data_IF_218613726788
#
_entry.id   IF_218613726788
#
_cell.length_a   1.000
_cell.length_b   1.000
_cell.length_c   1.000
_cell.angle_alpha   90.00
_cell.angle_beta   90.00
_cell.angle_gamma   90.00
#
_symmetry.space_group_name_H-M   'P 1'
#
loop_
_entity.id
_entity.type
_entity.pdbx_description
1 polymer ?
#
# COMPACT_ATOMS: atom_id res chain seq x y z
N UNK A 1 6.58 6.22 7.38
CA UNK A 1 5.18 5.25 7.74
C UNK A 1 5.21 4.52 9.22
N UNK A 2 6.28 4.06 9.54
CA UNK A 2 6.87 3.37 10.52
C UNK A 2 6.47 4.05 11.96
N UNK A 3 6.82 5.39 11.86
CA UNK A 3 6.51 6.18 12.86
C UNK A 3 4.82 6.32 13.33
N UNK A 4 4.23 6.24 12.21
CA UNK A 4 2.37 6.26 12.63
C UNK A 4 2.34 5.22 12.67
N UNK A 5 1.89 4.55 14.48
CA UNK A 5 1.54 3.35 14.50
C UNK A 5 -0.12 3.16 14.17
N UNK A 6 -0.46 2.50 12.88
CA UNK A 6 -1.52 1.91 12.72
C UNK A 6 -1.69 -0.14 12.93
N UNK A 7 -2.20 -0.23 13.59
CA UNK A 7 -2.63 -1.18 14.00
C UNK A 7 -4.18 -1.69 13.05
N UNK A 8 -4.90 -2.25 12.76
CA UNK A 8 -6.15 -2.87 11.86
C UNK A 8 -7.34 -1.56 13.01
N UNK A 9 -8.08 -1.06 11.57
CA UNK A 9 -9.08 0.13 12.69
C UNK A 9 -7.89 1.45 13.09
N UNK A 10 -6.78 1.45 13.25
CA UNK A 10 -6.25 2.76 13.90
C UNK A 10 -5.41 2.98 12.74
N UNK A 11 -5.59 3.43 11.33
CA UNK A 11 -4.60 3.71 10.37
C UNK A 11 -4.46 4.91 9.87
N UNK A 12 -5.58 5.82 10.37
CA UNK A 12 -5.85 7.29 10.32
C UNK A 12 -4.23 8.26 9.80
N UNK A 13 -3.50 7.93 10.83
CA UNK A 13 -2.49 8.65 10.91
C UNK A 13 -1.48 8.55 9.20
N UNK A 14 -1.44 6.73 9.66
CA UNK A 14 -0.20 7.08 8.08
C UNK A 14 -1.28 6.63 6.99
N UNK A 15 -2.34 6.70 6.79
CA UNK A 15 -3.46 7.32 5.99
C UNK A 15 -3.04 8.48 5.27
N UNK A 16 -3.11 9.36 6.27
CA UNK A 16 -2.72 11.24 6.17
C UNK A 16 -1.42 11.24 5.51
N UNK A 17 -0.21 10.44 5.85
CA UNK A 17 0.61 10.83 5.76
C UNK A 17 1.27 9.80 4.21
N UNK A 18 0.44 8.97 3.82
CA UNK A 18 0.64 8.01 2.55
C UNK A 18 -0.05 9.31 1.17
N UNK A 19 -1.12 9.52 1.83
CA UNK A 19 -1.70 10.72 1.31
C UNK A 19 -1.17 12.08 0.92
N UNK A 20 -0.43 12.46 1.74
CA UNK A 20 0.65 13.65 1.45
C UNK A 20 1.60 13.70 0.64
N UNK A 21 2.22 11.88 1.16
CA UNK A 21 3.07 12.06 0.01
C UNK A 21 3.31 12.00 -1.65
N UNK A 22 1.87 11.05 -1.55
CA UNK A 22 1.43 10.64 -3.36
C UNK A 22 0.71 12.55 -3.64
N UNK A 23 0.07 13.77 -2.51
CA UNK A 23 -0.05 14.54 -3.36
C UNK A 23 1.25 15.81 -3.79
N UNK A 24 2.44 15.47 -3.01
CA UNK A 24 3.78 16.05 -3.25
C UNK A 24 4.45 15.45 -4.31
N UNK A 25 4.19 14.30 -4.69
CA UNK A 25 5.17 13.35 -5.80
C UNK A 25 3.96 13.94 -7.29
N UNK A 26 2.62 14.44 -6.84
CA UNK A 26 2.05 15.23 -8.36
C UNK A 26 1.53 13.88 -8.31
N UNK A 27 0.64 12.94 -8.08
CA UNK A 27 -0.07 11.98 -8.17
C UNK A 27 -1.78 12.68 -8.98
N UNK A 28 -1.96 12.70 -10.14
CA UNK A 28 -2.96 13.36 -10.99
C UNK A 28 -4.23 12.99 -10.12
N UNK A 29 -4.54 12.33 -9.38
CA UNK A 29 -5.97 11.98 -8.07
C UNK A 29 -5.17 11.29 -6.92
N UNK A 30 -5.71 11.54 -5.81
CA UNK A 30 -5.16 11.73 -4.26
C UNK A 30 -7.02 11.34 -3.83
N UNK A 31 -6.50 9.79 -3.40
CA UNK A 31 -8.62 10.13 -2.30
C UNK A 31 -8.53 8.86 -1.23
N UNK A 32 -8.99 8.89 -0.15
CA UNK A 32 -9.22 8.14 0.69
C UNK A 32 -10.70 7.38 0.56
N UNK A 33 -10.84 6.42 0.49
CA UNK A 33 -12.64 6.06 0.75
C UNK A 33 -13.41 6.04 1.81
N UNK A 34 -14.48 5.46 2.08
CA UNK A 34 -15.59 5.62 3.15
C UNK A 34 -15.18 4.64 4.37
N UNK A 35 -13.84 3.32 3.83
CA UNK A 35 -13.32 2.68 4.63
C UNK A 35 -12.14 2.54 5.19
N UNK A 36 -11.64 3.67 4.60
CA UNK A 36 -10.61 4.48 5.03
C UNK A 36 -8.52 4.34 3.80
N UNK A 37 -9.15 3.50 3.17
CA UNK A 37 -8.27 2.65 1.92
C UNK A 37 -8.18 4.25 1.05
N UNK A 38 -6.74 4.24 1.09
CA UNK A 38 -5.86 5.68 0.39
C UNK A 38 -5.75 4.57 -0.90
N UNK A 39 -6.08 5.90 -1.65
CA UNK A 39 -5.78 5.72 -3.65
C UNK A 39 -5.46 6.68 -4.03
N UNK A 40 -3.80 6.30 -4.71
CA UNK A 40 -3.70 7.40 -6.21
C UNK A 40 -3.10 6.97 -6.86
N UNK A 41 -3.57 7.95 -8.09
CA UNK A 41 -3.76 7.29 -9.36
C UNK A 41 -2.66 8.41 -10.34
N UNK A 42 -2.00 7.37 -11.19
CA UNK A 42 -1.36 8.00 -12.49
C UNK A 42 -1.32 7.61 -13.97
N UNK A 43 -1.72 8.68 -14.45
CA UNK A 43 -2.41 8.37 -16.29
C UNK A 43 -3.45 8.82 -16.72
N UNK A 44 -4.11 8.59 -17.51
CA UNK A 44 -4.96 9.25 -18.12
C UNK A 44 -5.99 8.40 -18.34
N UNK A 45 -5.79 7.12 -18.69
CA UNK A 45 -6.46 5.93 -19.30
C UNK A 45 -7.53 5.16 -18.18
N UNK A 46 -8.57 5.07 -18.81
CA UNK A 46 -10.06 4.18 -18.43
C UNK A 46 -9.39 2.89 -17.68
N UNK A 47 -8.59 1.81 -18.05
CA UNK A 47 -8.04 0.74 -17.56
C UNK A 47 -7.47 0.78 -16.45
N UNK A 48 -7.27 0.18 -15.58
CA UNK A 48 -6.43 0.46 -14.17
C UNK A 48 -5.81 -1.16 -14.18
N UNK A 49 -4.36 -0.41 -13.73
CA UNK A 49 -3.34 -1.42 -13.13
C UNK A 49 -3.35 -0.92 -11.41
N UNK A 50 -4.22 -2.38 -10.89
CA UNK A 50 -3.78 -1.76 -9.03
C UNK A 50 -2.60 -2.84 -8.62
N UNK A 51 -2.19 -1.34 -7.97
CA UNK A 51 -0.41 -1.99 -7.14
C UNK A 51 -0.92 -2.32 -5.59
N UNK A 52 -1.01 -3.08 -4.99
CA UNK A 52 -1.76 -3.37 -4.11
C UNK A 52 -1.11 -3.62 -2.36
N UNK A 53 -0.92 -2.43 -1.47
CA UNK A 53 -0.32 -2.38 -0.23
C UNK A 53 -1.05 -2.14 1.03
N UNK A 54 -1.14 -3.48 2.19
CA UNK A 54 -1.94 -3.15 3.04
C UNK A 54 -1.22 -2.30 3.94
N UNK A 55 -1.22 -1.18 5.07
CA UNK A 55 -1.10 -0.22 5.71
C UNK A 55 -1.34 -0.55 6.90
N UNK A 56 -2.17 -1.44 7.58
CA UNK A 56 -2.45 -2.02 8.90
C UNK A 56 -0.98 -2.73 8.90
N UNK A 57 -1.10 -2.88 10.90
CA UNK A 57 0.10 -3.25 11.27
C UNK A 57 -0.20 -4.30 12.34
N UNK A 58 0.33 -5.69 12.35
CA UNK A 58 -0.06 -6.44 13.87
C UNK A 58 0.08 -5.85 14.93
N UNK A 59 0.24 -5.69 16.02
CA UNK A 59 0.41 -4.68 17.23
C UNK A 59 2.34 -5.58 17.41
N UNK A 60 2.93 -4.51 17.92
CA UNK A 60 4.32 -4.76 18.56
C UNK A 60 3.96 -6.27 19.30
N UNK A 61 3.50 -6.45 20.08
CA UNK A 61 3.75 -7.59 21.13
C UNK A 61 4.58 -6.90 22.35
N UNK A 62 5.77 -7.84 23.08
CA UNK A 62 6.19 -7.84 24.26
C UNK A 62 7.40 -6.79 23.50
N UNK A 63 7.40 -5.54 23.64
CA UNK A 63 8.59 -4.99 23.71
C UNK A 63 9.89 -5.12 23.74
N UNK A 64 10.07 -5.60 24.59
CA UNK A 64 11.48 -6.34 24.83
C UNK A 64 11.90 -7.40 23.81
N UNK A 65 11.33 -7.86 23.16
CA UNK A 65 11.58 -8.99 22.03
C UNK A 65 12.01 -7.94 20.58
N UNK A 66 11.95 -6.55 20.96
CA UNK A 66 13.10 -5.59 19.60
C UNK A 66 14.38 -5.34 20.15
N UNK A 67 15.06 -4.77 19.73
CA UNK A 67 16.16 -4.07 19.41
C UNK A 67 16.44 -3.51 19.51
N UNK A 68 14.95 -2.40 18.71
CA UNK A 68 15.18 -0.94 19.69
C UNK A 68 13.49 -0.76 19.33
N UNK A 69 13.05 0.74 19.54
CA UNK A 69 11.53 1.14 19.31
C UNK A 69 11.35 0.91 18.14
N UNK A 70 10.23 -0.45 17.78
CA UNK A 70 9.61 -0.64 16.74
C UNK A 70 9.15 0.40 15.90
N UNK A 71 8.28 1.46 16.97
CA UNK A 71 7.65 2.90 16.05
C UNK A 71 8.57 3.91 15.81
N UNK A 72 9.83 4.39 16.58
CA UNK A 72 11.16 5.05 16.29
C UNK A 72 11.91 4.26 15.06
N UNK A 73 11.86 3.23 14.98
CA UNK A 73 12.57 2.45 13.64
C UNK A 73 14.20 3.14 14.27
N UNK A 74 15.24 2.57 12.86
CA UNK A 74 16.28 3.06 12.58
C UNK A 74 16.24 2.95 11.16
N UNK A 75 17.30 3.78 10.31
CA UNK A 75 17.75 3.11 9.36
C UNK A 75 19.14 3.67 9.06
N UNK A 76 19.72 2.68 8.14
CA UNK A 76 20.92 2.35 7.71
C UNK A 76 21.20 2.46 6.15
N UNK A 77 22.51 2.18 5.22
CA UNK A 77 23.00 2.03 4.14
C UNK A 77 22.20 0.54 3.64
N UNK A 78 21.94 -0.21 4.29
CA UNK A 78 21.13 -1.50 4.00
C UNK A 78 20.07 -2.54 4.56
N UNK A 79 19.64 -1.15 5.91
CA UNK A 79 18.83 -1.72 6.72
C UNK A 79 17.78 -1.02 7.24
N UNK A 80 16.25 -0.73 6.40
CA UNK A 80 14.93 -0.06 7.74
C UNK A 80 14.43 -1.04 8.82
N UNK A 81 14.55 -0.53 10.35
CA UNK A 81 14.19 -1.36 10.78
C UNK A 81 13.00 -0.65 11.28
N UNK A 82 11.54 -1.48 11.84
CA UNK A 82 10.59 -0.83 12.81
C UNK A 82 9.00 -1.79 11.93
N UNK A 83 8.17 -1.82 13.67
CA UNK A 83 7.31 -2.06 12.64
C UNK A 83 6.29 -1.70 11.36
N UNK A 84 6.15 -3.10 10.40
CA UNK A 84 6.17 -2.63 9.08
C UNK A 84 6.85 -2.35 7.93
N UNK A 85 7.79 -2.21 8.25
CA UNK A 85 8.71 -1.82 7.18
C UNK A 85 8.97 -3.01 6.37
N UNK A 86 8.74 -4.62 6.56
CA UNK A 86 8.50 -5.73 5.67
C UNK A 86 7.06 -5.99 5.15
N UNK A 87 6.28 -5.92 6.41
CA UNK A 87 5.00 -6.10 6.35
C UNK A 87 4.03 -5.72 6.66
N UNK A 88 3.12 -4.74 5.35
CA UNK A 88 3.99 -4.34 4.40
C UNK A 88 4.39 -3.07 3.85
N UNK A 89 4.62 -1.72 4.87
CA UNK A 89 4.77 -0.59 4.62
C UNK A 89 5.84 -0.03 3.56
N UNK A 90 7.02 -1.35 3.62
CA UNK A 90 7.86 -1.62 2.18
C UNK A 90 7.32 -1.56 1.07
N UNK A 91 6.48 -2.30 0.91
CA UNK A 91 5.78 -2.71 -0.14
C UNK A 91 4.84 -1.35 -0.49
N UNK A 92 4.61 -0.70 -0.18
CA UNK A 92 3.35 0.91 0.03
C UNK A 92 4.38 1.64 -0.93
N UNK A 93 5.61 2.31 0.21
CA UNK A 93 6.23 3.06 0.06
C UNK A 93 7.08 2.77 -1.58
N UNK A 94 7.52 1.71 -1.71
CA UNK A 94 8.30 1.00 -3.17
C UNK A 94 6.71 1.17 -4.51
N UNK A 95 5.43 0.46 -4.42
CA UNK A 95 4.42 1.06 -4.99
C UNK A 95 4.81 2.52 -5.46
N UNK A 96 4.57 3.24 -4.24
CA UNK A 96 4.15 4.89 -4.72
C UNK A 96 5.48 5.20 -5.42
N UNK A 97 6.63 5.15 -4.93
CA UNK A 97 7.60 5.66 -5.64
C UNK A 97 7.85 5.08 -7.71
N UNK A 98 7.36 3.66 -7.19
CA UNK A 98 7.76 3.50 -8.73
C UNK A 98 6.45 3.76 -9.76
N UNK A 99 4.87 3.83 -9.23
CA UNK A 99 4.16 4.51 -9.83
C UNK A 99 4.73 5.73 -10.71
N UNK A 100 5.28 6.83 -9.66
CA UNK A 100 5.77 8.08 -9.87
C UNK A 100 6.75 7.99 -11.27
N UNK A 101 7.88 6.85 -10.91
CA UNK A 101 8.84 7.03 -11.75
C UNK A 101 8.55 6.75 -12.95
N UNK A 102 7.64 5.47 -13.36
CA UNK A 102 6.83 4.81 -14.35
C UNK A 102 6.50 6.25 -15.26
N UNK A 103 5.37 7.01 -14.75
CA UNK A 103 4.93 8.06 -15.12
C UNK A 103 6.05 9.18 -15.82
N UNK A 104 7.03 9.28 -14.87
CA UNK A 104 8.41 10.06 -15.60
C UNK A 104 9.02 9.75 -16.53
N UNK A 105 9.21 8.69 -16.21
CA UNK A 105 9.67 7.86 -17.65
C UNK A 105 9.10 7.79 -19.01
N UNK A 106 7.56 8.01 -19.00
CA UNK A 106 6.71 7.53 -20.08
C UNK A 106 6.08 6.14 -19.97
N UNK A 107 5.95 5.22 -19.29
CA UNK A 107 6.35 3.79 -19.29
C UNK A 107 4.73 3.42 -19.09
N UNK A 108 4.06 4.34 -18.74
CA UNK A 108 2.25 3.56 -18.22
C UNK A 108 1.70 3.70 -19.71
N UNK A 109 1.19 2.40 -20.44
CA UNK A 109 0.64 2.29 -21.29
C UNK A 109 -0.48 3.19 -21.76
N UNK A 110 -0.32 3.26 -22.53
CA UNK A 110 -1.52 4.36 -23.56
C UNK A 110 -2.63 3.61 -22.87
N UNK A 111 -3.92 4.09 -22.88
CA UNK A 111 -5.28 3.63 -22.42
C UNK A 111 -5.44 3.63 -21.12
N UNK A 112 -4.19 2.81 -20.31
CA UNK A 112 -4.10 2.68 -18.59
C UNK A 112 -3.86 3.80 -17.56
N UNK A 113 -4.38 3.71 -16.99
CA UNK A 113 -3.25 4.47 -15.31
C UNK A 113 -2.95 3.17 -14.33
N UNK A 114 -2.35 4.00 -13.82
CA UNK A 114 -1.49 2.64 -12.44
C UNK A 114 -2.46 3.34 -11.14
N UNK A 115 -3.28 2.54 -10.43
CA UNK A 115 -3.36 3.32 -9.26
C UNK A 115 -2.82 2.39 -8.33
N UNK A 116 -1.88 3.32 -7.28
CA UNK A 116 -1.34 2.77 -6.10
C UNK A 116 -2.52 2.32 -5.03
N UNK A 117 -2.53 1.64 -4.05
CA UNK A 117 -3.57 1.53 -2.44
C UNK A 117 -3.13 1.09 -2.01
N UNK A 118 -3.28 1.87 -0.99
CA UNK A 118 -2.81 1.50 0.92
C UNK A 118 -3.82 1.09 1.36
N UNK A 119 -4.25 -0.12 1.06
CA UNK A 119 -5.47 -0.93 2.29
C UNK A 119 -5.32 -1.05 3.32
N UNK A 120 -6.34 -0.91 4.35
CA UNK A 120 -6.60 -1.12 5.75
C UNK A 120 -7.42 -2.00 5.80
N UNK A 121 -7.42 -2.51 7.51
CA UNK A 121 -7.39 -3.66 7.98
C UNK A 121 -7.44 -5.09 7.54
N UNK A 122 -6.23 -5.51 6.72
CA UNK A 122 -5.78 -6.63 6.25
C UNK A 122 -5.83 -7.55 6.86
N UNK A 123 -4.70 -7.90 8.29
CA UNK A 123 -4.55 -8.16 9.00
C UNK A 123 -5.31 -8.91 9.84
N UNK A 124 -6.57 -8.20 10.11
CA UNK A 124 -7.37 -8.67 10.83
C UNK A 124 -9.24 -9.26 9.93
N UNK A 125 -9.02 -8.96 8.77
CA UNK A 125 -10.15 -8.91 7.55
C UNK A 125 -10.11 -9.09 6.68
N UNK A 126 -8.97 -9.93 6.18
CA UNK A 126 -8.39 -10.36 4.86
C UNK A 126 -9.85 -10.26 3.80
N UNK A 127 -9.18 -9.55 2.95
CA UNK A 127 -9.39 -8.56 1.75
C UNK A 127 -11.10 -8.21 1.91
N UNK A 128 -11.32 -7.82 3.08
CA UNK A 128 -12.63 -6.79 2.97
C UNK A 128 -12.33 -5.25 2.57
N UNK A 129 -11.25 -4.87 2.43
CA UNK A 129 -10.99 -3.63 1.86
C UNK A 129 -11.06 -3.80 0.52
N UNK A 130 -10.83 -5.06 -0.16
CA UNK A 130 -11.03 -4.84 -1.73
C UNK A 130 -12.57 -5.15 -1.91
N UNK A 131 -13.16 -5.86 -1.44
CA UNK A 131 -14.93 -6.19 -1.53
C UNK A 131 -15.41 -4.52 -1.07
N UNK A 132 -15.10 -3.75 -0.61
CA UNK A 132 -15.33 -2.48 -0.42
C UNK A 132 -14.79 -1.88 -1.66
N UNK A 133 -13.83 -1.30 -2.22
CA UNK A 133 -13.13 -0.81 -3.51
C UNK A 133 -13.83 -1.37 -4.84
N UNK A 134 -14.55 -2.31 -4.77
CA UNK A 134 -15.09 -3.28 -5.79
C UNK A 134 -16.34 -2.70 -5.99
N UNK A 135 -17.27 -2.78 -4.96
CA UNK A 135 -18.65 -3.08 -4.85
C UNK A 135 -19.08 -1.57 -4.20
N UNK A 136 -18.36 -0.73 -3.19
CA UNK A 136 -19.24 0.16 -3.03
C UNK A 136 -18.46 1.74 -3.66
N UNK A 137 -17.51 1.56 -4.21
CA UNK A 137 -16.50 2.57 -5.26
C UNK A 137 -17.01 2.06 -6.74
N UNK A 138 -16.95 1.02 -6.74
CA UNK A 138 -16.68 0.60 -8.30
C UNK A 138 -15.74 0.71 -8.87
N UNK A 139 -14.56 0.70 -8.38
CA UNK A 139 -13.66 0.54 -8.86
C UNK A 139 -13.34 -0.76 -9.32
N UNK A 140 -12.08 -1.45 -10.58
CA UNK A 140 -12.39 -2.64 -11.31
C UNK A 140 -11.12 -2.82 -11.73
N UNK A 141 -9.86 -3.11 -11.26
CA UNK A 141 -9.06 -2.33 -12.17
C UNK A 141 -8.86 -4.25 -13.22
N UNK A 142 -7.91 -4.43 -14.10
CA UNK A 142 -7.99 -5.32 -14.64
C UNK A 142 -6.85 -6.09 -14.39
N UNK A 143 -6.02 -5.89 -13.43
CA UNK A 143 -4.94 -6.34 -12.88
C UNK A 143 -4.74 -5.82 -11.55
N UNK A 144 -4.30 -6.54 -10.70
CA UNK A 144 -3.54 -6.52 -8.97
C UNK A 144 -2.30 -7.21 -8.75
N UNK A 145 -1.69 -6.21 -8.48
CA UNK A 145 -0.09 -6.97 -7.74
C UNK A 145 -0.55 -6.56 -6.48
N UNK A 146 -0.69 -7.84 -5.95
CA UNK A 146 -0.01 -7.64 -4.09
C UNK A 146 1.21 -7.45 -4.00
N UNK A 147 1.88 -6.89 -3.36
CA UNK A 147 3.08 -6.20 -2.56
C UNK A 147 3.54 -7.21 -1.48
N UNK A 148 2.26 -8.28 -1.09
CA UNK A 148 2.65 -9.15 -0.39
C UNK A 148 4.04 -9.94 0.16
N UNK A 149 4.78 -9.77 1.62
CA UNK A 149 5.89 -10.38 1.82
C UNK A 149 5.91 -11.54 1.25
N UNK A 150 6.42 -12.33 0.60
CA UNK A 150 6.13 -13.81 0.43
C UNK A 150 7.24 -14.70 1.58
N UNK A 151 6.84 -15.79 2.11
CA UNK A 151 7.60 -16.60 3.13
C UNK A 151 7.95 -17.85 2.02
N UNK A 152 9.48 -18.19 2.55
CA UNK A 152 10.12 -19.18 1.47
C UNK A 152 9.36 -20.63 1.20
N UNK A 153 8.26 -20.82 2.15
CA UNK A 153 7.53 -21.86 2.20
C UNK A 153 6.33 -21.98 1.90
N UNK A 154 5.78 -20.78 1.37
CA UNK A 154 4.36 -20.66 0.40
C UNK A 154 4.63 -19.61 -0.10
N UNK A 155 5.16 -20.06 -1.56
CA UNK A 155 4.72 -18.89 -2.26
C UNK A 155 3.56 -18.81 -2.89
N UNK A 156 2.66 -17.77 -2.78
CA UNK A 156 1.57 -17.36 -3.74
C UNK A 156 1.51 -15.97 -4.50
N UNK A 157 2.41 -16.10 -5.42
CA UNK A 157 2.04 -14.63 -6.47
C UNK A 157 0.71 -15.22 -6.73
N UNK A 158 -0.19 -14.43 -6.27
CA UNK A 158 -1.57 -14.30 -6.17
C UNK A 158 -1.80 -13.30 -6.87
N UNK A 159 -1.61 -13.50 -8.51
CA UNK A 159 -2.22 -12.33 -9.73
C UNK A 159 -3.49 -13.21 -9.96
N UNK A 160 -4.09 -11.91 -9.44
CA UNK A 160 -5.93 -12.14 -9.53
C UNK A 160 -6.63 -11.83 -11.11
N UNK A 161 -6.60 -12.66 -12.03
CA UNK A 161 -7.27 -11.63 -12.89
C UNK A 161 -8.68 -11.93 -12.90
N UNK A 162 -9.18 -10.50 -12.43
CA UNK A 162 -10.57 -10.25 -11.89
C UNK A 162 -11.66 -10.38 -13.66
N UNK A 163 -12.22 -11.29 -14.12
CA UNK A 163 -13.05 -11.47 -14.82
C UNK A 163 -14.17 -11.11 -14.81
#
# INVERSE_FOLDING_TARGET
>A
MISHPSESCEEGEVVACIKAEMESLGYDEVKVDGLGNVMGFMGEGDKIIAIDSHIDTVGIGNIENWDADPYEGYETDEIIYGRGGSDQEGGMASATYAAKMMKDMGLIPEGYKIMVVGTVQEEDCDGMCWQYIYNKDGIKPEFVISTEPTRPISISYAVFCLK
#
